data_IF_382280370094
#
_entry.id   IF_382280370094
#
_cell.length_a   1.000
_cell.length_b   1.000
_cell.length_c   1.000
_cell.angle_alpha   90.00
_cell.angle_beta   90.00
_cell.angle_gamma   90.00
#
_symmetry.space_group_name_H-M   'P 1'
#
loop_
_entity.id
_entity.type
_entity.pdbx_description
1 polymer ?
#
# COMPACT_ATOMS: atom_id res chain seq x y z
N UNK A 1 62.37 -23.58 -46.35
CA UNK A 1 62.78 -22.47 -45.69
C UNK A 1 63.30 -21.63 -47.47
N UNK A 2 62.63 -20.77 -47.70
CA UNK A 2 62.91 -19.89 -49.00
C UNK A 2 64.14 -19.21 -48.41
N UNK A 3 65.03 -18.93 -49.47
CA UNK A 3 66.42 -18.70 -49.02
C UNK A 3 66.32 -17.17 -50.49
N UNK A 4 66.24 -15.49 -49.68
CA UNK A 4 66.41 -14.82 -50.52
C UNK A 4 67.72 -14.09 -50.29
N UNK A 5 68.02 -14.17 -51.31
CA UNK A 5 69.60 -13.62 -52.12
C UNK A 5 69.47 -12.23 -51.97
N UNK A 6 70.35 -11.49 -51.66
CA UNK A 6 70.25 -9.66 -51.39
C UNK A 6 71.49 -9.56 -51.62
N UNK A 7 71.62 -9.17 -52.94
CA UNK A 7 73.37 -7.90 -53.17
C UNK A 7 73.20 -7.32 -52.41
N UNK A 8 74.08 -6.56 -52.00
CA UNK A 8 74.68 -5.74 -50.94
C UNK A 8 75.53 -4.48 -51.43
N UNK A 9 76.10 -5.02 -52.86
CA UNK A 9 76.89 -3.43 -53.30
C UNK A 9 76.15 -2.73 -54.11
N UNK A 10 74.61 -2.89 -54.57
CA UNK A 10 74.14 -2.36 -55.58
C UNK A 10 72.43 -1.35 -54.62
N UNK A 11 72.39 -2.30 -53.20
CA UNK A 11 71.56 -1.23 -52.68
C UNK A 11 71.60 -0.88 -51.35
N UNK A 12 70.11 -0.33 -50.76
CA UNK A 12 70.14 0.46 -49.54
C UNK A 12 70.36 -1.03 -48.56
N UNK A 13 71.16 -1.73 -47.36
CA UNK A 13 71.27 -2.29 -46.72
C UNK A 13 69.38 -2.81 -46.35
N UNK A 14 68.98 -3.68 -45.81
CA UNK A 14 67.43 -4.31 -45.11
C UNK A 14 67.50 -3.27 -43.70
N UNK A 15 66.72 -2.49 -43.95
CA UNK A 15 66.54 -1.75 -42.18
C UNK A 15 65.06 -2.64 -41.65
N UNK A 16 65.50 -2.98 -40.71
CA UNK A 16 64.26 -3.75 -39.87
C UNK A 16 63.41 -2.14 -39.66
N UNK A 17 62.22 -2.30 -40.24
CA UNK A 17 61.40 -1.10 -39.56
C UNK A 17 60.38 -1.25 -38.41
N UNK A 18 61.00 -0.73 -37.27
CA UNK A 18 59.97 -1.03 -36.24
C UNK A 18 58.88 -0.48 -36.37
N UNK A 19 57.42 -0.97 -35.87
CA UNK A 19 56.23 0.22 -35.64
C UNK A 19 56.67 1.52 -35.10
N UNK A 20 56.38 2.65 -35.74
CA UNK A 20 55.98 4.13 -35.36
C UNK A 20 55.37 3.95 -34.07
N UNK A 21 56.42 4.55 -33.10
CA UNK A 21 55.61 4.48 -31.48
C UNK A 21 54.93 5.75 -31.74
N UNK A 22 53.70 5.38 -31.01
CA UNK A 22 52.53 6.38 -31.12
C UNK A 22 52.58 8.01 -30.12
N UNK A 23 52.61 9.00 -31.08
CA UNK A 23 53.12 10.26 -30.28
C UNK A 23 52.91 10.37 -29.12
N UNK A 24 53.64 10.95 -28.23
CA UNK A 24 53.11 11.18 -26.70
C UNK A 24 52.10 11.86 -26.69
N UNK A 25 51.91 12.93 -27.66
CA UNK A 25 50.95 14.00 -27.31
C UNK A 25 49.23 13.58 -27.53
N UNK A 26 49.09 11.82 -28.60
CA UNK A 26 47.94 11.11 -28.66
C UNK A 26 47.73 10.45 -27.69
N UNK A 27 48.54 10.10 -26.85
CA UNK A 27 48.12 9.96 -25.18
C UNK A 27 47.47 11.12 -24.52
N UNK A 28 47.94 12.04 -24.52
CA UNK A 28 47.41 13.20 -23.85
C UNK A 28 46.41 13.75 -24.18
N UNK A 29 45.82 13.54 -25.85
CA UNK A 29 45.00 14.24 -26.20
C UNK A 29 43.58 12.86 -25.83
N UNK A 30 43.43 11.44 -25.81
CA UNK A 30 42.72 10.88 -25.35
C UNK A 30 42.89 11.23 -23.42
N UNK A 31 43.95 11.41 -22.69
CA UNK A 31 43.12 11.55 -21.57
C UNK A 31 42.25 13.08 -21.28
N UNK A 32 42.64 14.24 -22.37
CA UNK A 32 42.43 15.23 -22.60
C UNK A 32 40.76 15.19 -23.04
N UNK A 33 40.24 14.41 -24.16
CA UNK A 33 38.99 13.98 -24.48
C UNK A 33 38.03 12.94 -23.34
N UNK A 34 38.75 12.49 -22.68
CA UNK A 34 38.00 11.45 -21.13
C UNK A 34 37.65 12.88 -20.30
N UNK A 35 38.93 13.56 -19.82
CA UNK A 35 38.40 14.70 -19.10
C UNK A 35 36.76 15.69 -19.21
N UNK A 36 37.25 16.03 -20.94
CA UNK A 36 36.29 16.82 -21.28
C UNK A 36 34.44 16.08 -21.49
N UNK A 37 34.59 14.56 -21.69
CA UNK A 37 33.31 13.75 -21.86
C UNK A 37 32.87 14.45 -20.22
N UNK A 38 33.89 13.86 -19.28
CA UNK A 38 33.73 13.92 -17.89
C UNK A 38 32.74 15.17 -17.31
N UNK A 39 33.46 16.45 -17.88
CA UNK A 39 32.73 17.49 -17.61
C UNK A 39 31.68 17.76 -18.31
N UNK A 40 31.51 17.47 -19.50
CA UNK A 40 30.34 17.78 -20.29
C UNK A 40 29.15 17.17 -20.29
N UNK A 41 29.04 15.35 -19.61
CA UNK A 41 28.11 14.82 -18.46
C UNK A 41 28.01 15.13 -17.31
N UNK A 42 29.18 15.74 -16.56
CA UNK A 42 28.91 16.07 -15.41
C UNK A 42 29.21 14.86 -14.24
N UNK A 43 29.65 13.65 -14.97
CA UNK A 43 29.93 12.78 -14.16
C UNK A 43 31.92 12.34 -14.11
N UNK A 44 31.74 13.43 -13.09
CA UNK A 44 33.16 13.19 -12.07
C UNK A 44 33.37 11.54 -11.38
N UNK A 45 34.70 11.51 -11.36
CA UNK A 45 35.29 10.01 -10.87
C UNK A 45 34.60 10.17 -9.63
N UNK A 46 34.77 11.24 -8.89
CA UNK A 46 34.25 11.33 -7.36
C UNK A 46 32.67 10.98 -7.27
N UNK A 47 31.98 11.27 -8.36
CA UNK A 47 30.60 10.62 -8.53
C UNK A 47 30.39 9.36 -8.65
N UNK A 48 31.05 8.92 -9.02
CA UNK A 48 31.24 7.58 -10.00
C UNK A 48 32.03 6.59 -8.58
N UNK A 49 32.19 7.11 -7.03
CA UNK A 49 32.48 6.18 -6.55
C UNK A 49 34.34 5.99 -6.37
N UNK A 50 34.87 6.78 -6.87
CA UNK A 50 36.44 7.11 -6.69
C UNK A 50 36.75 7.62 -5.52
N UNK A 51 37.56 6.86 -4.40
CA UNK A 51 37.56 7.80 -3.51
C UNK A 51 39.14 9.02 -3.32
N UNK A 52 40.12 8.32 -4.72
CA UNK A 52 41.13 9.09 -4.62
C UNK A 52 40.98 10.68 -5.29
N UNK A 53 39.45 11.36 -5.83
CA UNK A 53 39.28 12.01 -6.57
C UNK A 53 38.38 12.75 -5.57
N UNK A 54 38.38 12.73 -4.27
CA UNK A 54 37.34 13.51 -3.29
C UNK A 54 38.01 14.53 -2.93
N UNK A 55 36.86 15.63 -3.32
CA UNK A 55 37.61 17.05 -2.69
C UNK A 55 37.86 16.89 -1.27
N UNK A 56 38.84 17.24 -0.27
CA UNK A 56 39.22 17.91 0.75
C UNK A 56 38.66 18.48 1.73
N UNK A 57 37.67 19.02 1.16
CA UNK A 57 36.44 20.15 1.73
C UNK A 57 34.99 19.93 1.64
N UNK A 58 34.52 19.12 2.73
CA UNK A 58 33.02 18.99 2.41
C UNK A 58 32.06 19.45 1.63
N UNK A 59 32.42 21.32 1.72
CA UNK A 59 31.92 22.00 0.85
C UNK A 59 32.02 22.17 -0.52
N UNK A 60 33.31 21.62 -0.83
CA UNK A 60 33.39 21.43 -2.82
C UNK A 60 32.77 20.54 -3.10
N UNK A 61 32.79 19.14 -2.44
CA UNK A 61 32.29 18.05 -2.26
C UNK A 61 30.37 18.19 -2.47
N UNK A 62 29.83 18.95 -2.27
CA UNK A 62 28.64 19.50 -1.99
C UNK A 62 28.31 20.34 -3.70
N UNK A 63 29.02 21.17 -3.93
CA UNK A 63 28.69 22.07 -4.54
C UNK A 63 28.84 21.46 -6.31
N UNK A 64 30.19 20.30 -6.00
CA UNK A 64 30.56 19.26 -7.45
C UNK A 64 29.03 18.39 -7.51
N UNK A 65 28.82 17.67 -6.43
CA UNK A 65 27.52 17.08 -6.55
C UNK A 65 26.25 17.52 -6.93
N UNK A 66 25.93 19.04 -6.53
CA UNK A 66 24.49 20.04 -6.61
C UNK A 66 25.24 20.35 -8.34
N UNK A 67 26.04 20.46 -9.10
CA UNK A 67 26.53 20.91 -10.22
C UNK A 67 26.25 19.42 -11.10
N UNK A 68 26.31 18.15 -10.39
CA UNK A 68 26.16 16.99 -12.11
C UNK A 68 24.40 17.12 -11.92
N UNK A 69 24.20 17.07 -10.37
CA UNK A 69 22.32 16.96 -10.67
C UNK A 69 22.01 17.89 -11.44
N UNK A 70 22.40 19.07 -12.00
CA UNK A 70 21.77 20.49 -12.58
C UNK A 70 22.13 20.04 -13.96
N UNK A 71 23.39 19.46 -13.91
CA UNK A 71 23.75 19.08 -15.63
C UNK A 71 22.69 17.65 -16.49
N UNK A 72 22.93 16.70 -15.23
CA UNK A 72 21.82 15.50 -15.77
C UNK A 72 20.33 16.17 -16.14
N UNK A 73 19.64 17.21 -15.03
CA UNK A 73 18.86 17.92 -14.99
C UNK A 73 18.27 18.37 -16.85
N UNK A 74 19.57 18.91 -17.04
CA UNK A 74 19.07 19.59 -18.05
C UNK A 74 19.11 18.36 -19.34
N UNK A 75 20.01 17.59 -19.83
CA UNK A 75 20.02 16.54 -20.77
C UNK A 75 18.52 16.08 -20.28
N UNK A 76 18.23 15.24 -19.16
CA UNK A 76 16.84 14.64 -18.97
C UNK A 76 15.85 15.69 -19.34
N UNK A 77 15.73 16.86 -19.31
CA UNK A 77 14.53 17.91 -20.01
C UNK A 77 14.24 17.92 -21.64
N UNK A 78 15.70 17.89 -22.54
CA UNK A 78 15.37 17.98 -23.88
C UNK A 78 15.08 16.38 -23.78
N UNK A 79 15.13 15.71 -23.57
CA UNK A 79 14.74 14.60 -23.48
C UNK A 79 13.08 14.20 -23.52
N UNK A 80 12.56 14.89 -22.29
CA UNK A 80 11.60 14.75 -22.03
C UNK A 80 10.99 15.67 -22.71
N UNK A 81 11.32 16.59 -23.86
CA UNK A 81 11.14 17.62 -24.82
C UNK A 81 10.72 16.95 -25.77
N UNK A 82 11.85 16.44 -26.43
CA UNK A 82 11.64 15.36 -27.66
C UNK A 82 10.66 13.98 -27.62
N UNK A 83 10.55 13.39 -26.30
CA UNK A 83 9.29 12.95 -25.75
C UNK A 83 7.75 13.01 -26.59
N UNK A 84 7.56 14.68 -25.83
CA UNK A 84 6.44 15.58 -26.27
C UNK A 84 6.40 15.61 -27.52
N UNK A 85 7.37 15.97 -28.39
CA UNK A 85 7.59 15.98 -29.73
C UNK A 85 7.03 14.51 -30.56
N UNK A 86 7.74 13.58 -30.12
CA UNK A 86 7.54 12.51 -30.32
C UNK A 86 5.63 12.08 -30.81
N UNK A 87 5.45 12.32 -29.26
CA UNK A 87 3.96 11.66 -28.66
C UNK A 87 2.76 12.70 -29.90
N UNK A 88 3.31 14.10 -30.15
CA UNK A 88 2.80 15.00 -30.99
C UNK A 88 2.47 14.09 -32.06
N UNK A 89 3.54 13.96 -32.62
CA UNK A 89 3.63 13.07 -33.96
C UNK A 89 2.65 12.06 -34.06
N UNK A 90 3.07 11.43 -33.06
CA UNK A 90 1.77 10.04 -33.27
C UNK A 90 0.40 10.08 -33.13
N UNK A 91 0.37 10.88 -32.13
CA UNK A 91 -1.81 11.48 -31.77
C UNK A 91 -1.84 11.73 -33.32
N UNK A 92 -1.02 12.55 -34.44
CA UNK A 92 -1.71 12.56 -35.42
C UNK A 92 -1.65 11.28 -36.50
N UNK A 93 -0.68 10.55 -36.23
CA UNK A 93 -1.20 9.05 -36.85
C UNK A 93 -1.83 8.57 -36.29
N UNK A 94 -2.57 8.05 -34.81
CA UNK A 94 -3.63 7.52 -34.43
C UNK A 94 -4.70 8.55 -34.82
N UNK A 95 -4.92 9.77 -35.12
CA UNK A 95 -5.75 10.19 -35.67
C UNK A 95 -6.12 10.04 -36.73
N UNK A 96 -5.56 10.03 -37.67
CA UNK A 96 -5.29 9.42 -39.43
C UNK A 96 -5.97 7.94 -39.50
N UNK A 97 -5.36 7.10 -38.94
CA UNK A 97 -4.86 5.47 -38.70
C UNK A 97 -6.48 5.47 -38.52
N UNK A 98 -7.11 5.24 -37.17
CA UNK A 98 -7.83 5.28 -35.85
C UNK A 98 -9.31 5.85 -36.34
N UNK A 99 -9.90 5.35 -37.36
CA UNK A 99 -11.45 6.06 -38.05
C UNK A 99 -12.37 5.12 -37.66
N UNK A 100 -12.27 4.13 -37.01
CA UNK A 100 -12.93 3.08 -37.02
C UNK A 100 -13.16 2.76 -35.91
N UNK A 101 -14.65 2.02 -35.12
CA UNK A 101 -14.54 1.31 -33.83
C UNK A 101 -13.18 0.63 -33.32
N UNK A 102 -12.33 1.19 -32.47
CA UNK A 102 -11.44 -0.25 -31.52
C UNK A 102 -11.46 0.01 -30.33
N UNK A 103 -10.68 -1.20 -29.99
CA UNK A 103 -10.91 -1.70 -28.66
C UNK A 103 -9.45 -2.38 -28.10
N UNK A 104 -8.89 -1.55 -27.40
CA UNK A 104 -7.65 -1.54 -26.46
C UNK A 104 -7.78 -2.48 -25.11
N UNK A 105 -6.95 -3.23 -24.97
CA UNK A 105 -6.54 -3.95 -23.63
C UNK A 105 -5.30 -3.81 -23.14
N UNK A 106 -5.17 -3.00 -22.33
CA UNK A 106 -3.94 -2.45 -21.82
C UNK A 106 -3.28 -3.71 -20.30
N UNK A 107 -2.39 -4.36 -20.86
CA UNK A 107 -1.78 -4.72 -19.86
C UNK A 107 -0.84 -4.08 -18.66
N UNK A 108 -0.80 -3.66 -17.50
CA UNK A 108 -0.10 -3.39 -16.99
C UNK A 108 0.61 -4.57 -15.73
N UNK A 109 1.83 -4.40 -15.43
CA UNK A 109 2.20 -5.31 -14.27
C UNK A 109 1.54 -4.86 -12.91
N UNK A 110 0.75 -6.12 -12.66
CA UNK A 110 0.10 -5.77 -10.92
C UNK A 110 -1.01 -5.31 -11.16
N UNK A 111 -1.49 -5.00 -12.28
CA UNK A 111 -2.62 -4.56 -12.12
C UNK A 111 -3.61 -4.53 -12.96
N UNK A 112 -5.14 -5.41 -12.61
CA UNK A 112 -5.91 -5.90 -13.75
C UNK A 112 -6.04 -5.13 -14.89
N UNK A 113 -6.49 -5.48 -16.17
CA UNK A 113 -6.11 -5.48 -17.57
C UNK A 113 -7.36 -3.99 -17.48
N UNK A 114 -6.86 -2.74 -17.89
CA UNK A 114 -7.88 -1.71 -18.63
C UNK A 114 -8.55 -2.19 -20.22
N UNK A 115 -9.30 -2.23 -20.04
CA UNK A 115 -10.07 -2.24 -21.86
C UNK A 115 -10.51 -0.53 -21.71
N UNK A 116 -10.16 -0.09 -22.82
CA UNK A 116 -10.28 1.29 -23.66
C UNK A 116 -10.95 1.11 -25.18
N UNK A 117 -11.80 1.69 -25.05
CA UNK A 117 -12.59 1.75 -26.34
C UNK A 117 -12.47 3.06 -26.94
N UNK A 118 -12.13 3.31 -28.11
CA UNK A 118 -12.28 4.31 -29.18
C UNK A 118 -12.99 4.04 -30.10
N UNK A 119 -13.61 5.34 -30.55
CA UNK A 119 -14.62 5.84 -31.76
C UNK A 119 -15.53 4.89 -31.50
N UNK A 120 -16.86 4.98 -30.25
CA UNK A 120 -17.37 3.75 -30.24
C UNK A 120 -19.03 4.73 -31.18
N UNK A 121 -19.50 4.13 -32.06
CA UNK A 121 -21.06 4.80 -32.66
C UNK A 121 -21.40 4.49 -31.58
N UNK A 122 -22.65 5.46 -31.58
CA UNK A 122 -24.03 5.98 -30.67
C UNK A 122 -25.31 5.83 -31.78
N UNK A 123 -25.83 5.13 -31.40
CA UNK A 123 -26.88 4.78 -32.47
C UNK A 123 -28.18 5.49 -31.62
N UNK A 124 -28.89 5.93 -32.07
CA UNK A 124 -30.25 6.35 -31.56
C UNK A 124 -31.36 5.21 -31.54
N UNK A 125 -31.93 4.76 -30.75
CA UNK A 125 -32.84 3.35 -30.26
C UNK A 125 -34.02 3.46 -31.03
N UNK A 126 -34.48 4.69 -31.81
CA UNK A 126 -35.66 5.29 -31.86
C UNK A 126 -35.69 4.63 -33.46
N UNK A 127 -34.60 5.60 -34.03
CA UNK A 127 -34.50 5.78 -35.23
C UNK A 127 -33.68 4.88 -36.13
N UNK A 128 -32.64 4.13 -35.66
CA UNK A 128 -31.26 3.83 -35.89
C UNK A 128 -30.46 4.97 -36.29
N UNK A 129 -30.78 5.87 -36.43
CA UNK A 129 -29.61 7.11 -36.67
C UNK A 129 -28.24 6.81 -36.23
N UNK A 130 -27.13 7.66 -37.27
CA UNK A 130 -26.11 7.37 -35.92
C UNK A 130 -26.12 8.89 -35.52
N UNK A 131 -26.21 9.30 -34.18
CA UNK A 131 -26.10 10.24 -33.27
C UNK A 131 -24.83 10.94 -33.22
N UNK A 132 -23.30 9.76 -33.19
CA UNK A 132 -22.07 10.54 -32.88
C UNK A 132 -21.22 9.39 -32.51
N UNK A 133 -19.97 9.41 -32.35
CA UNK A 133 -19.21 9.12 -31.74
C UNK A 133 -18.55 8.99 -30.10
N UNK A 134 -18.81 8.01 -29.33
CA UNK A 134 -18.06 8.65 -28.31
C UNK A 134 -16.95 7.83 -27.88
N UNK A 135 -15.81 8.62 -27.51
CA UNK A 135 -14.72 9.18 -27.45
C UNK A 135 -14.03 9.42 -29.00
N UNK A 136 -14.60 9.61 -29.99
CA UNK A 136 -13.44 10.35 -30.66
C UNK A 136 -12.60 11.14 -31.45
N UNK A 137 -11.41 9.94 -31.37
CA UNK A 137 -9.98 10.41 -31.62
C UNK A 137 -9.98 11.48 -32.64
N UNK A 138 -10.46 11.45 -33.98
CA UNK A 138 -10.33 12.15 -35.23
C UNK A 138 -10.54 13.98 -35.11
N UNK A 139 -11.28 14.01 -34.37
CA UNK A 139 -11.76 15.11 -34.35
C UNK A 139 -11.04 15.92 -33.15
N UNK A 140 -10.07 15.80 -31.93
CA UNK A 140 -9.41 16.14 -30.60
C UNK A 140 -7.98 16.97 -31.34
N UNK A 141 -8.49 18.30 -30.60
CA UNK A 141 -7.16 18.45 -30.24
C UNK A 141 -6.25 18.07 -28.41
N UNK A 142 -5.06 17.29 -28.57
CA UNK A 142 -4.83 17.06 -28.04
C UNK A 142 -3.05 17.76 -28.00
N UNK A 143 -3.07 17.85 -26.04
CA UNK A 143 -1.87 18.36 -25.88
C UNK A 143 -0.93 17.39 -24.77
N UNK A 144 0.27 17.05 -25.18
CA UNK A 144 0.74 16.40 -24.55
C UNK A 144 2.30 16.34 -23.74
N UNK A 145 2.26 16.37 -22.18
CA UNK A 145 3.13 16.61 -21.54
C UNK A 145 3.65 15.11 -20.69
N UNK A 146 4.76 15.07 -21.20
CA UNK A 146 5.84 14.01 -20.45
C UNK A 146 6.09 14.26 -18.82
N UNK A 147 5.63 13.23 -18.17
CA UNK A 147 5.66 13.10 -16.80
C UNK A 147 7.23 13.28 -16.35
N UNK A 148 7.59 14.06 -15.55
CA UNK A 148 9.43 14.25 -14.97
C UNK A 148 9.64 13.12 -14.04
N UNK A 149 10.52 12.52 -14.12
CA UNK A 149 10.76 11.43 -12.77
C UNK A 149 10.55 9.96 -13.17
N UNK A 150 9.73 9.88 -14.40
CA UNK A 150 9.16 7.94 -14.44
C UNK A 150 10.22 7.72 -15.31
N UNK A 151 11.56 7.80 -15.47
CA UNK A 151 12.54 7.53 -15.89
C UNK A 151 13.73 7.70 -15.19
N UNK A 152 13.68 8.24 -13.86
CA UNK A 152 14.59 8.23 -13.23
C UNK A 152 15.12 6.34 -12.49
N UNK A 153 16.21 6.18 -12.74
CA UNK A 153 16.40 5.43 -11.78
C UNK A 153 16.56 5.23 -10.37
N UNK A 154 14.97 4.68 -10.74
CA UNK A 154 14.59 4.28 -8.73
C UNK A 154 14.88 3.52 -8.16
N UNK A 155 15.57 4.08 -7.05
CA UNK A 155 16.13 3.15 -5.94
C UNK A 155 14.71 2.45 -5.39
N UNK A 156 14.69 1.16 -5.97
CA UNK A 156 13.63 0.16 -5.26
C UNK A 156 13.16 0.37 -3.83
N UNK A 157 14.64 0.49 -3.27
CA UNK A 157 14.96 0.22 -1.69
C UNK A 157 14.78 1.64 -1.06
N UNK A 158 15.44 2.81 -1.49
CA UNK A 158 14.81 3.93 -0.97
C UNK A 158 12.96 4.21 -0.86
N UNK A 159 12.71 4.18 -2.20
CA UNK A 159 11.02 3.76 -2.51
C UNK A 159 10.27 3.25 -1.54
N UNK A 160 10.49 1.69 -0.91
CA UNK A 160 10.37 1.28 -0.35
C UNK A 160 10.42 1.80 1.02
N UNK A 161 11.28 2.07 1.85
CA UNK A 161 11.79 2.86 2.60
C UNK A 161 11.20 3.89 2.82
N UNK A 162 10.72 4.83 2.43
CA UNK A 162 10.17 6.27 2.23
C UNK A 162 8.60 6.04 2.66
N UNK A 163 8.21 4.75 1.39
CA UNK A 163 6.47 4.54 1.79
C UNK A 163 6.76 3.74 3.19
N UNK A 164 7.30 2.97 3.47
CA UNK A 164 6.86 2.37 5.01
C UNK A 164 7.07 3.40 5.81
N UNK A 165 8.35 4.67 5.75
CA UNK A 165 7.96 5.87 7.09
C UNK A 165 7.19 6.48 6.67
N UNK A 166 6.37 6.47 5.04
CA UNK A 166 4.37 7.48 5.65
C UNK A 166 4.19 6.56 5.95
N UNK A 167 3.57 4.95 5.37
CA UNK A 167 3.03 4.35 6.44
C UNK A 167 3.04 4.43 7.85
N UNK A 168 4.41 4.19 8.68
CA UNK A 168 4.43 4.37 10.04
C UNK A 168 3.75 5.82 10.39
N UNK A 169 4.04 7.31 9.58
CA UNK A 169 3.54 8.57 9.58
C UNK A 169 1.71 8.54 9.60
N UNK A 170 1.12 7.07 9.19
CA UNK A 170 0.12 7.11 8.91
C UNK A 170 -0.31 8.22 7.85
N UNK A 171 0.18 8.88 6.92
CA UNK A 171 0.07 9.10 5.59
C UNK A 171 -0.31 8.46 4.55
N UNK A 172 0.34 7.55 4.74
CA UNK A 172 0.16 5.93 3.27
C UNK A 172 -0.81 4.77 4.25
N UNK A 173 -1.20 4.14 3.45
CA UNK A 173 -1.86 3.22 3.45
C UNK A 173 -1.06 1.82 3.62
N UNK A 174 -0.64 1.01 4.34
CA UNK A 174 -0.30 -0.70 3.89
C UNK A 174 -0.27 -1.16 2.54
N UNK A 175 -1.43 -0.77 2.23
CA UNK A 175 -2.18 -1.78 0.33
C UNK A 175 -1.24 -0.82 -0.34
N UNK A 176 -0.80 0.47 -0.28
CA UNK A 176 0.10 1.36 -1.14
C UNK A 176 1.61 0.64 -1.01
N UNK A 177 2.40 0.13 -0.33
CA UNK A 177 3.40 -0.73 0.48
C UNK A 177 3.33 -1.59 -0.38
N UNK A 178 2.50 -2.32 -0.21
CA UNK A 178 2.47 -3.81 -0.84
C UNK A 178 2.02 -3.67 -2.17
N UNK A 179 1.51 -3.26 -3.15
CA UNK A 179 1.09 -2.48 -4.35
C UNK A 179 2.80 -1.99 -5.25
N UNK A 180 3.29 -1.20 -4.38
CA UNK A 180 5.01 -0.64 -4.55
C UNK A 180 5.77 -1.78 -4.67
N UNK A 181 5.94 -2.83 -4.09
CA UNK A 181 6.85 -3.82 -3.52
C UNK A 181 6.66 -5.03 -4.36
N UNK A 182 7.72 -5.51 -5.01
CA UNK A 182 8.06 -6.54 -6.07
C UNK A 182 7.28 -7.73 -5.14
N UNK A 183 6.87 -8.10 -4.14
CA UNK A 183 5.82 -8.99 -4.29
C UNK A 183 4.99 -9.87 -4.76
N UNK A 184 5.24 -10.90 -4.98
CA UNK A 184 4.21 -11.78 -6.28
C UNK A 184 3.01 -11.74 -5.87
N UNK A 185 1.89 -11.79 -6.38
CA UNK A 185 0.58 -12.00 -5.76
C UNK A 185 -0.17 -11.17 -4.82
N UNK A 186 0.37 -9.81 -4.74
CA UNK A 186 -0.43 -8.86 -4.06
C UNK A 186 -1.78 -8.24 -3.99
N UNK A 187 -2.62 -8.84 -4.70
CA UNK A 187 -4.11 -8.90 -4.76
C UNK A 187 -4.81 -9.92 -4.15
N UNK A 188 -3.54 -11.35 -3.74
CA UNK A 188 -4.41 -12.25 -3.07
C UNK A 188 -4.16 -11.98 -1.55
N UNK A 189 -2.85 -10.80 -1.08
CA UNK A 189 -2.71 -10.68 -0.13
C UNK A 189 -3.43 -9.52 0.72
N UNK A 190 -3.72 -9.28 -0.50
CA UNK A 190 -4.94 -7.47 -0.29
C UNK A 190 -6.38 -8.12 0.27
N UNK A 191 -6.53 -9.19 -0.53
CA UNK A 191 -8.00 -9.90 -0.60
C UNK A 191 -7.90 -10.06 0.63
N UNK A 192 -6.99 -11.29 1.49
CA UNK A 192 -6.64 -12.14 2.47
C UNK A 192 -6.93 -10.78 3.69
N UNK A 193 -5.68 -10.14 3.55
CA UNK A 193 -6.50 -8.72 4.35
C UNK A 193 -7.98 -8.39 4.50
N UNK A 194 -8.40 -8.02 3.73
CA UNK A 194 -9.69 -7.32 3.58
C UNK A 194 -10.91 -8.20 4.77
N UNK A 195 -10.53 -9.48 3.72
CA UNK A 195 -11.35 -10.64 4.22
C UNK A 195 -10.80 -10.70 6.21
N UNK A 196 -9.80 -10.61 6.63
CA UNK A 196 -9.54 -10.22 8.00
C UNK A 196 -10.00 -9.45 8.78
N UNK A 197 -9.88 -8.20 8.21
CA UNK A 197 -10.33 -6.94 8.25
C UNK A 197 -12.15 -6.91 8.73
N UNK A 198 -12.92 -7.25 7.37
CA UNK A 198 -14.30 -7.93 7.88
C UNK A 198 -14.18 -9.38 8.80
N UNK A 199 -13.56 -10.41 9.24
CA UNK A 199 -13.88 -11.19 10.24
C UNK A 199 -13.36 -10.31 11.40
N UNK A 200 -12.31 -9.96 11.65
CA UNK A 200 -12.51 -9.08 12.97
C UNK A 200 -13.66 -7.87 13.12
N UNK A 201 -13.94 -6.94 12.43
CA UNK A 201 -15.02 -6.31 12.69
C UNK A 201 -16.10 -7.29 13.07
N UNK A 202 -16.71 -8.62 12.47
CA UNK A 202 -17.76 -9.42 12.72
C UNK A 202 -17.42 -10.05 14.36
N UNK A 203 -16.09 -10.78 14.28
CA UNK A 203 -15.74 -10.74 15.41
C UNK A 203 -15.83 -9.65 17.04
N UNK A 204 -15.24 -8.54 16.75
CA UNK A 204 -15.77 -7.26 17.49
C UNK A 204 -17.62 -7.25 17.90
N UNK A 205 -17.97 -7.52 16.73
CA UNK A 205 -19.71 -7.10 16.89
C UNK A 205 -19.97 -8.35 17.31
N UNK A 206 -19.53 -9.76 17.37
CA UNK A 206 -20.28 -10.98 17.99
C UNK A 206 -19.43 -10.82 19.82
N UNK A 207 -18.42 -10.02 19.94
CA UNK A 207 -17.45 -10.28 21.60
C UNK A 207 -18.69 -9.46 21.99
N UNK A 208 -19.28 -7.78 21.84
CA UNK A 208 -19.69 -7.04 22.24
C UNK A 208 -21.71 -7.83 22.86
N UNK A 209 -21.84 -8.82 21.79
CA UNK A 209 -23.24 -8.97 21.87
C UNK A 209 -22.62 -10.36 22.60
N UNK A 210 -21.58 -11.09 22.82
CA UNK A 210 -21.60 -11.85 23.87
C UNK A 210 -21.49 -11.36 25.69
N UNK A 211 -21.05 -10.06 25.21
CA UNK A 211 -20.80 -9.45 26.65
C UNK A 211 -22.21 -8.80 27.14
N UNK A 212 -23.19 -8.14 26.01
CA UNK A 212 -24.41 -7.54 26.41
C UNK A 212 -24.98 -9.23 27.28
N UNK A 213 -24.59 -10.38 26.52
CA UNK A 213 -25.83 -11.22 26.76
C UNK A 213 -25.56 -12.02 28.00
N UNK A 214 -24.00 -11.58 28.44
CA UNK A 214 -23.26 -12.40 29.49
C UNK A 214 -24.17 -11.56 30.74
N UNK A 215 -24.32 -9.78 30.47
CA UNK A 215 -24.50 -8.82 31.80
C UNK A 215 -26.21 -9.26 31.92
N UNK A 216 -26.80 -9.36 30.87
CA UNK A 216 -28.21 -9.57 31.02
C UNK A 216 -28.65 -11.17 31.73
N UNK A 217 -27.49 -12.32 31.43
CA UNK A 217 -27.92 -13.47 31.93
C UNK A 217 -27.41 -13.41 33.60
N UNK A 218 -26.70 -12.79 33.88
CA UNK A 218 -26.27 -12.31 35.21
C UNK A 218 -27.41 -11.51 36.20
N UNK A 219 -27.96 -10.67 35.47
CA UNK A 219 -29.28 -9.81 36.07
C UNK A 219 -30.33 -10.92 35.91
N UNK A 220 -30.51 -12.04 35.19
CA UNK A 220 -31.41 -12.89 35.11
C UNK A 220 -31.10 -14.25 35.85
N UNK A 221 -30.21 -14.43 36.47
CA UNK A 221 -29.83 -15.23 37.46
C UNK A 221 -29.76 -14.66 38.74
N UNK A 222 -29.82 -13.41 39.01
CA UNK A 222 -29.81 -12.29 40.45
C UNK A 222 -31.43 -12.31 40.38
N UNK A 223 -32.24 -11.92 39.37
CA UNK A 223 -33.66 -12.40 39.46
C UNK A 223 -34.09 -12.97 39.97
N UNK A 224 -33.66 -14.59 39.40
CA UNK A 224 -34.33 -15.98 39.40
C UNK A 224 -33.91 -16.36 41.19
N UNK A 225 -32.51 -15.93 41.94
CA UNK A 225 -32.29 -15.51 42.96
C UNK A 225 -33.28 -15.04 44.05
N UNK A 226 -33.16 -13.72 43.86
CA UNK A 226 -34.56 -13.10 44.13
C UNK A 226 -35.74 -13.73 44.76
N UNK A 227 -36.19 -14.15 43.50
CA UNK A 227 -37.43 -14.22 43.19
C UNK A 227 -37.54 -15.92 44.41
N UNK A 228 -36.42 -16.87 44.18
CA UNK A 228 -36.36 -18.23 45.10
C UNK A 228 -36.60 -17.28 46.60
N UNK A 229 -35.50 -16.66 46.87
CA UNK A 229 -35.46 -16.04 48.36
C UNK A 229 -36.91 -15.65 48.44
N UNK A 230 -37.76 -14.55 47.62
CA UNK A 230 -38.68 -14.06 48.02
C UNK A 230 -40.10 -15.40 48.32
N UNK A 231 -40.04 -16.41 47.56
CA UNK A 231 -41.19 -17.55 47.73
C UNK A 231 -41.02 -18.23 48.79
N UNK A 232 -39.18 -18.54 49.31
CA UNK A 232 -38.69 -18.88 50.38
C UNK A 232 -39.42 -18.14 51.77
N UNK A 233 -38.85 -16.78 51.91
CA UNK A 233 -39.88 -16.01 53.16
C UNK A 233 -41.08 -16.07 52.72
N UNK A 234 -41.75 -16.48 51.89
CA UNK A 234 -43.74 -16.57 51.84
C UNK A 234 -43.95 -17.78 52.42
N UNK A 235 -42.88 -18.65 52.11
CA UNK A 235 -43.18 -20.11 52.66
C UNK A 235 -42.57 -19.94 54.23
N UNK A 236 -41.75 -19.54 54.59
CA UNK A 236 -41.47 -19.66 56.37
C UNK A 236 -42.73 -18.52 56.67
N UNK A 237 -43.17 -17.20 56.40
CA UNK A 237 -44.11 -16.49 57.13
C UNK A 237 -45.52 -17.43 56.82
N UNK A 238 -45.76 -17.97 55.88
CA UNK A 238 -46.59 -19.08 56.21
C UNK A 238 -46.68 -20.08 57.30
N UNK A 239 -45.43 -20.89 57.68
CA UNK A 239 -45.21 -21.98 58.25
C UNK A 239 -45.42 -20.88 60.19
N UNK A 240 -44.47 -19.64 59.82
CA UNK A 240 -45.18 -18.94 61.21
C UNK A 240 -46.32 -18.53 61.73
N UNK A 241 -47.01 -18.35 61.04
CA UNK A 241 -48.33 -18.13 60.84
C UNK A 241 -49.37 -19.29 61.41
N UNK A 242 -48.73 -20.26 60.61
CA UNK A 242 -49.26 -21.75 61.56
C UNK A 242 -48.68 -22.17 62.47
N UNK A 243 -47.74 -21.83 62.89
CA UNK A 243 -47.09 -22.09 64.63
C UNK A 243 -48.05 -21.00 65.49
N UNK A 244 -47.80 -19.58 64.82
CA UNK A 244 -48.71 -18.52 65.92
C UNK A 244 -50.56 -18.95 65.77
N UNK A 245 -50.72 -19.54 64.78
CA UNK A 245 -52.04 -20.05 65.23
C UNK A 245 -52.35 -21.18 66.23
N UNK A 246 -51.68 -22.28 65.96
CA UNK A 246 -51.55 -23.07 67.14
C UNK A 246 -51.32 -22.73 68.24
N UNK A 247 -49.75 -21.77 68.59
CA UNK A 247 -49.84 -21.19 70.01
C UNK A 247 -51.00 -20.44 70.08
N UNK A 248 -51.61 -19.21 69.64
CA UNK A 248 -52.56 -18.60 70.17
C UNK A 248 -54.07 -20.30 70.42
N UNK A 249 -54.30 -20.94 69.56
CA UNK A 249 -55.43 -21.71 69.73
C UNK A 249 -54.53 -22.45 71.47
N UNK A 250 -53.27 -23.13 71.48
CA UNK A 250 -53.05 -23.54 72.75
C UNK A 250 -52.72 -22.54 74.09
N UNK A 251 -52.57 -21.53 74.07
CA UNK A 251 -53.09 -20.51 75.21
C UNK A 251 -54.55 -19.97 75.20
N UNK A 252 -54.73 -20.34 74.32
CA UNK A 252 -56.98 -19.99 74.31
C UNK A 252 -57.24 -21.63 75.56
N UNK A 253 -56.72 -22.99 74.95
CA UNK A 253 -56.95 -23.80 75.49
C UNK A 253 -56.53 -23.64 77.28
N UNK A 254 -55.45 -23.34 77.17
CA UNK A 254 -55.07 -22.99 78.48
C UNK A 254 -55.65 -22.07 79.51
N UNK A 255 -56.21 -20.67 78.78
CA UNK A 255 -57.01 -19.67 79.40
C UNK A 255 -58.33 -20.50 79.83
N UNK A 256 -58.95 -21.14 79.14
CA UNK A 256 -60.05 -22.07 79.19
C UNK A 256 -59.76 -22.99 80.29
N UNK A 257 -58.90 -23.82 80.14
CA UNK A 257 -58.61 -24.77 81.28
C UNK A 257 -58.62 -24.50 82.52
N UNK A 258 -57.97 -22.71 83.09
CA UNK A 258 -57.90 -22.00 83.93
C UNK A 258 -59.04 -21.58 84.02
N UNK A 259 -59.72 -21.56 83.50
CA UNK A 259 -61.64 -20.32 83.85
C UNK A 259 -62.26 -21.91 84.42
N UNK A 260 -62.29 -22.86 83.76
CA UNK A 260 -62.58 -24.11 84.09
C UNK A 260 -62.35 -24.38 85.54
N UNK A 261 -60.54 -24.39 85.91
CA UNK A 261 -60.33 -24.47 87.14
C UNK A 261 -60.69 -23.91 88.24
N UNK A 262 -60.84 -22.50 87.96
CA UNK A 262 -61.38 -21.50 88.71
C UNK A 262 -62.75 -21.73 88.97
N UNK A 263 -63.79 -22.09 88.09
CA UNK A 263 -65.51 -22.46 87.83
C UNK A 263 -65.44 -23.61 89.37
N UNK A 264 -64.47 -24.48 89.05
CA UNK A 264 -64.30 -25.42 90.17
C UNK A 264 -64.55 -25.49 91.59
N UNK A 265 -63.38 -24.05 92.10
CA UNK A 265 -62.37 -23.22 93.04
C UNK A 265 -63.91 -22.71 93.85
N UNK A 266 -64.71 -21.78 92.59
CA UNK A 266 -66.24 -21.03 92.97
C UNK A 266 -66.95 -21.97 93.48
N UNK A 267 -66.99 -23.31 93.22
CA UNK A 267 -68.12 -24.22 93.32
C UNK A 267 -67.80 -24.91 94.56
N UNK A 268 -66.65 -25.09 95.56
CA UNK A 268 -66.52 -25.10 96.66
C UNK A 268 -66.28 -24.50 97.40
N UNK A 269 -66.41 -22.59 97.37
CA UNK A 269 -66.95 -21.74 98.53
C UNK A 269 -68.52 -21.55 98.76
#
# INVERSE_FOLDING_TARGET
AAIIEVDFDIGPVPIIISPVPIPSNAYAEVQDARGAIERLYGLYSFGAGDPGAAPQVYRMGLLLDEHQGILIGSQLADFYESLNLLAKVTIQFIQNTYTEKKAFRLFQPNNKPKDVQLNQPVYDSYSNELIGKINDVTLGKYDTIAVAGSTLPSQRWMEREYMMNLAEKGFGDEEMVLRNSDIKDVEDILARKSMVNQLGQALEQAKAEIKDLEGDKQRSDAEIIHLRQSVEVGKFKGRLKEDEIRAHQSTLLFTERLNDILKNIRAQA
#
